data_IF_267111023892
#
_entry.id   IF_267111023892
#
_cell.length_a   1.000
_cell.length_b   1.000
_cell.length_c   1.000
_cell.angle_alpha   90.00
_cell.angle_beta   90.00
_cell.angle_gamma   90.00
#
_symmetry.space_group_name_H-M   'P 1'
#
loop_
_entity.id
_entity.type
_entity.pdbx_description
1 polymer ?
#
# COMPACT_ATOMS: atom_id res chain seq x y z
N UNK A 1 -41.77 16.77 -28.80
CA UNK A 1 -41.79 16.35 -27.25
C UNK A 1 -41.91 15.33 -27.43
N UNK A 2 -41.82 14.08 -27.98
CA UNK A 2 -42.30 12.47 -27.45
C UNK A 2 -40.52 12.12 -28.04
N UNK A 3 -40.40 12.42 -28.77
CA UNK A 3 -39.16 12.33 -30.08
C UNK A 3 -37.81 12.37 -29.51
N UNK A 4 -38.08 14.00 -28.94
CA UNK A 4 -36.68 14.24 -27.85
C UNK A 4 -36.99 13.86 -26.86
N UNK A 5 -37.50 13.07 -26.13
CA UNK A 5 -37.28 12.62 -24.86
C UNK A 5 -37.41 10.75 -25.26
N UNK A 6 -37.84 10.43 -26.06
CA UNK A 6 -37.11 9.17 -26.90
C UNK A 6 -35.10 9.04 -27.23
N UNK A 7 -34.95 10.35 -27.61
CA UNK A 7 -33.92 10.64 -28.29
C UNK A 7 -32.55 10.70 -27.21
N UNK A 8 -33.07 11.51 -26.44
CA UNK A 8 -32.78 11.48 -24.36
C UNK A 8 -32.21 10.70 -23.73
N UNK A 9 -33.67 9.65 -24.19
CA UNK A 9 -33.56 8.21 -23.21
C UNK A 9 -32.71 7.43 -23.90
N UNK A 10 -32.66 7.35 -25.07
CA UNK A 10 -31.68 6.33 -26.05
C UNK A 10 -30.05 6.92 -25.63
N UNK A 11 -29.67 8.08 -25.25
CA UNK A 11 -28.60 8.74 -25.08
C UNK A 11 -28.03 8.20 -23.43
N UNK A 12 -28.47 8.29 -22.57
CA UNK A 12 -28.40 8.37 -21.13
C UNK A 12 -28.30 6.54 -21.14
N UNK A 13 -29.37 5.93 -22.12
CA UNK A 13 -28.97 4.14 -21.43
C UNK A 13 -27.62 3.56 -22.36
N UNK A 14 -27.40 4.60 -23.43
CA UNK A 14 -25.88 4.32 -24.02
C UNK A 14 -24.88 4.86 -23.21
N UNK A 15 -25.29 5.85 -22.72
CA UNK A 15 -24.24 6.47 -21.35
C UNK A 15 -24.02 5.48 -20.45
N UNK A 16 -25.33 5.02 -20.06
CA UNK A 16 -25.02 4.09 -18.55
C UNK A 16 -24.80 3.01 -18.99
N UNK A 17 -24.94 2.26 -20.39
CA UNK A 17 -24.30 1.23 -20.87
C UNK A 17 -22.53 1.06 -21.18
N UNK A 18 -22.34 2.36 -21.28
CA UNK A 18 -20.66 2.47 -21.58
C UNK A 18 -19.99 2.59 -20.14
N UNK A 19 -20.43 3.32 -18.85
CA UNK A 19 -19.88 3.39 -17.78
C UNK A 19 -20.55 1.69 -17.00
N UNK A 20 -21.34 1.03 -17.32
CA UNK A 20 -21.09 -0.22 -16.65
C UNK A 20 -20.59 -1.56 -17.28
N UNK A 21 -19.94 -1.32 -18.31
CA UNK A 21 -19.35 -2.33 -19.00
C UNK A 21 -18.17 -2.20 -18.01
N UNK A 22 -17.22 -1.09 -18.09
CA UNK A 22 -15.81 -0.85 -17.36
C UNK A 22 -16.27 -1.25 -15.96
N UNK A 23 -16.47 -0.52 -15.77
CA UNK A 23 -17.54 -0.87 -13.71
C UNK A 23 -18.08 -2.33 -13.24
N UNK A 24 -18.20 -3.05 -14.41
CA UNK A 24 -18.25 -4.68 -14.68
C UNK A 24 -16.95 -5.51 -14.09
N UNK A 25 -16.15 -4.85 -15.48
CA UNK A 25 -14.89 -5.60 -15.79
C UNK A 25 -13.94 -5.61 -14.35
N UNK A 26 -14.18 -4.18 -14.18
CA UNK A 26 -13.18 -3.59 -12.72
C UNK A 26 -13.63 -4.66 -12.00
N UNK A 27 -14.76 -4.57 -11.61
CA UNK A 27 -15.05 -5.58 -10.32
C UNK A 27 -14.83 -6.85 -10.30
N UNK A 28 -15.19 -7.17 -11.74
CA UNK A 28 -14.09 -9.01 -11.72
C UNK A 28 -12.95 -8.79 -11.53
N UNK A 29 -12.29 -8.13 -11.91
CA UNK A 29 -11.23 -7.50 -11.94
C UNK A 29 -10.27 -7.78 -9.98
N UNK A 30 -11.27 -7.18 -9.34
CA UNK A 30 -10.85 -7.09 -8.02
C UNK A 30 -11.32 -8.24 -7.37
N UNK A 31 -12.52 -8.86 -7.66
CA UNK A 31 -12.52 -9.62 -7.52
C UNK A 31 -11.77 -11.06 -7.78
N UNK A 32 -11.49 -11.22 -8.82
CA UNK A 32 -10.52 -12.42 -8.89
C UNK A 32 -9.11 -11.89 -7.75
N UNK A 33 -8.52 -10.88 -7.62
CA UNK A 33 -7.33 -10.10 -6.96
C UNK A 33 -7.66 -10.78 -5.51
N UNK A 34 -9.51 -10.00 -5.33
CA UNK A 34 -9.46 -10.59 -3.66
C UNK A 34 -9.30 -12.14 -3.36
N UNK A 35 -10.07 -13.22 -4.19
CA UNK A 35 -10.16 -14.12 -4.42
C UNK A 35 -9.04 -15.16 -4.40
N UNK A 36 -7.67 -14.64 -4.90
CA UNK A 36 -6.53 -15.55 -5.21
C UNK A 36 -5.71 -15.70 -4.04
N UNK A 37 -5.97 -16.72 -3.55
CA UNK A 37 -5.07 -17.51 -2.46
C UNK A 37 -3.29 -17.08 -2.34
N UNK A 38 -3.15 -16.20 -1.32
CA UNK A 38 -1.68 -15.72 -0.86
C UNK A 38 -1.77 -14.27 -1.42
N UNK A 39 -2.00 -13.56 -2.33
CA UNK A 39 -2.08 -12.55 -2.48
C UNK A 39 -2.22 -11.13 -2.04
N UNK A 40 -3.90 -11.47 -2.08
CA UNK A 40 -4.54 -10.16 -1.56
C UNK A 40 -5.50 -10.26 -0.37
N UNK A 41 -5.50 -10.04 0.89
CA UNK A 41 -6.86 -10.32 2.10
C UNK A 41 -7.49 -9.09 2.00
N UNK A 42 -8.84 -8.54 2.19
CA UNK A 42 -9.29 -8.12 2.66
C UNK A 42 -9.67 -7.89 4.14
N UNK A 43 -8.53 -7.42 5.36
CA UNK A 43 -9.30 -7.66 6.46
C UNK A 43 -9.47 -6.23 7.40
N UNK A 44 -10.77 -6.20 7.89
CA UNK A 44 -11.15 -4.66 8.66
C UNK A 44 -10.70 -3.84 7.93
N UNK A 45 -11.26 -3.48 6.41
CA UNK A 45 -11.07 -2.41 5.90
C UNK A 45 -9.86 -1.63 5.32
N UNK A 46 -8.95 -2.74 5.09
CA UNK A 46 -7.63 -2.80 4.70
C UNK A 46 -7.55 -3.72 3.40
N UNK A 47 -6.96 -3.44 2.66
CA UNK A 47 -6.34 -4.08 1.61
C UNK A 47 -4.83 -4.26 2.02
N UNK A 48 -4.40 -5.91 2.13
CA UNK A 48 -3.55 -6.25 2.39
C UNK A 48 -2.94 -7.00 1.69
N UNK A 49 -1.68 -7.04 0.86
CA UNK A 49 -0.27 -6.98 0.42
C UNK A 49 0.44 -8.08 1.23
N UNK A 50 0.68 -9.37 0.60
CA UNK A 50 1.26 -10.09 1.68
C UNK A 50 2.58 -10.72 0.48
N UNK A 51 3.86 -10.65 1.17
CA UNK A 51 5.13 -11.26 0.56
C UNK A 51 5.63 -12.12 1.87
N UNK A 52 6.21 -13.36 1.87
CA UNK A 52 7.38 -14.53 2.49
C UNK A 52 8.37 -13.43 2.93
N UNK A 53 8.72 -13.27 4.62
CA UNK A 53 9.79 -12.83 5.15
C UNK A 53 11.13 -13.83 4.28
N UNK A 54 12.28 -12.90 4.67
CA UNK A 54 13.84 -13.43 4.10
C UNK A 54 14.12 -14.39 4.86
N UNK A 55 15.38 -14.79 4.97
CA UNK A 55 15.51 -15.36 6.36
C UNK A 55 15.76 -14.40 7.58
N UNK A 56 16.99 -13.51 6.65
CA UNK A 56 17.64 -12.37 7.56
C UNK A 56 16.80 -10.96 8.13
N UNK A 57 15.64 -11.03 6.85
CA UNK A 57 14.69 -10.06 7.72
C UNK A 57 13.83 -10.93 8.84
N UNK A 58 13.91 -12.10 8.71
CA UNK A 58 13.12 -13.15 9.78
C UNK A 58 13.83 -12.75 11.49
N UNK A 59 15.07 -13.08 11.10
CA UNK A 59 16.13 -13.23 11.87
C UNK A 59 16.31 -11.65 13.16
N UNK A 60 16.60 -10.58 11.67
CA UNK A 60 16.31 -9.63 12.60
C UNK A 60 15.28 -8.79 12.92
N UNK A 61 13.97 -8.91 12.62
CA UNK A 61 12.70 -8.53 13.21
C UNK A 61 12.14 -9.34 14.29
N UNK A 62 12.88 -10.97 14.51
CA UNK A 62 12.89 -11.81 15.73
C UNK A 62 13.78 -11.45 16.87
N UNK A 63 15.20 -10.67 16.71
CA UNK A 63 15.85 -10.11 17.52
C UNK A 63 16.09 -8.48 17.76
N UNK A 64 14.78 -8.03 17.20
CA UNK A 64 14.59 -6.84 18.09
C UNK A 64 13.90 -6.56 19.56
N UNK A 65 14.03 -6.26 20.50
CA UNK A 65 13.91 -6.08 21.89
C UNK A 65 13.53 -4.64 22.07
N UNK A 66 14.08 -3.54 21.47
CA UNK A 66 13.52 -2.38 21.09
C UNK A 66 12.58 -1.63 19.89
N UNK A 67 11.85 -0.82 19.96
CA UNK A 67 11.22 0.15 18.73
C UNK A 67 12.46 0.86 18.31
N UNK A 68 12.33 0.62 17.07
CA UNK A 68 13.51 1.80 15.88
C UNK A 68 13.39 2.86 15.57
N UNK A 69 13.51 3.92 15.83
CA UNK A 69 12.81 5.31 14.95
C UNK A 69 14.15 5.66 14.70
N UNK A 70 13.89 6.54 13.18
CA UNK A 70 14.82 6.95 11.99
C UNK A 70 14.35 8.59 11.91
N UNK A 71 14.92 9.39 12.51
CA UNK A 71 14.49 11.15 12.34
C UNK A 71 15.82 11.60 11.34
N UNK A 72 15.12 11.94 10.36
CA UNK A 72 16.48 13.09 9.56
C UNK A 72 15.88 14.18 9.80
N UNK A 73 16.68 15.04 10.09
CA UNK A 73 16.96 16.44 10.09
C UNK A 73 16.97 17.25 8.44
N UNK A 74 16.32 18.05 8.11
CA UNK A 74 15.90 18.24 7.29
C UNK A 74 16.11 19.79 7.49
N UNK A 75 16.38 20.43 6.59
CA UNK A 75 16.56 22.11 6.69
C UNK A 75 15.32 23.15 6.79
N UNK A 76 14.28 22.50 7.44
CA UNK A 76 12.94 23.16 8.19
C UNK A 76 12.83 22.32 9.57
N UNK A 77 13.55 21.17 9.90
CA UNK A 77 13.43 20.91 11.36
C UNK A 77 13.63 19.40 10.66
N UNK A 78 13.30 18.80 12.02
CA UNK A 78 13.39 17.01 12.18
C UNK A 78 11.85 16.13 11.59
N UNK A 79 12.08 15.66 10.81
CA UNK A 79 11.40 14.42 10.20
C UNK A 79 11.19 13.05 10.37
N UNK A 80 9.88 12.63 11.43
CA UNK A 80 9.87 11.03 11.24
C UNK A 80 9.94 10.61 9.96
N UNK A 81 11.47 10.17 9.41
CA UNK A 81 11.51 9.37 8.44
C UNK A 81 11.48 7.94 8.19
N UNK A 82 11.05 7.17 9.37
CA UNK A 82 10.81 5.81 9.01
C UNK A 82 10.69 5.47 10.81
N UNK A 83 9.68 4.35 11.27
CA UNK A 83 9.67 3.37 12.40
C UNK A 83 10.02 1.90 12.47
N UNK A 84 10.47 1.26 12.95
CA UNK A 84 10.28 -0.48 13.44
C UNK A 84 9.58 -0.62 14.61
N UNK A 85 8.14 -0.99 14.71
CA UNK A 85 7.77 -0.79 16.86
C UNK A 85 7.29 -2.03 16.62
N UNK A 86 7.62 -2.74 17.89
CA UNK A 86 7.23 -4.09 18.09
C UNK A 86 6.06 -3.98 19.28
N UNK A 87 5.21 -4.32 18.98
CA UNK A 87 3.90 -4.51 20.06
C UNK A 87 3.58 -5.52 19.91
N UNK A 88 3.84 -6.74 21.00
CA UNK A 88 3.94 -7.51 21.58
C UNK A 88 4.80 -8.83 20.04
N UNK A 89 3.51 -9.38 19.73
CA UNK A 89 4.13 -10.36 18.95
C UNK A 89 3.83 -9.93 17.48
N UNK A 90 3.72 -8.52 17.22
CA UNK A 90 3.17 -7.61 15.91
C UNK A 90 4.26 -6.76 16.00
N UNK A 91 4.66 -7.01 14.78
CA UNK A 91 5.43 -5.61 14.04
C UNK A 91 5.33 -4.60 13.50
N UNK A 92 4.94 -3.24 13.24
CA UNK A 92 4.72 -2.63 12.33
C UNK A 92 6.17 -1.66 12.03
N UNK A 93 6.53 -1.54 10.94
CA UNK A 93 7.03 -1.19 10.02
C UNK A 93 6.45 0.20 8.81
N UNK A 94 6.49 1.03 9.02
CA UNK A 94 6.44 2.35 8.37
C UNK A 94 7.94 3.48 7.95
N UNK A 95 7.85 3.99 6.53
CA UNK A 95 8.58 4.35 5.88
C UNK A 95 8.14 5.36 5.14
N UNK A 96 8.53 6.71 4.97
CA UNK A 96 8.24 7.45 4.41
C UNK A 96 9.11 7.96 2.78
N UNK A 97 8.53 8.31 1.92
CA UNK A 97 9.43 8.31 0.74
C UNK A 97 9.20 10.46 0.46
N UNK A 98 10.10 10.90 0.73
CA UNK A 98 9.82 12.31 0.16
C UNK A 98 9.91 12.96 -1.21
N UNK A 99 10.00 11.58 -2.02
CA UNK A 99 9.97 12.23 -3.67
C UNK A 99 8.85 12.37 -4.26
N UNK A 100 7.68 11.78 -3.92
CA UNK A 100 6.53 11.60 -3.89
C UNK A 100 5.67 12.38 -3.62
N UNK A 101 5.00 13.98 -4.06
CA UNK A 101 4.34 15.04 -3.41
C UNK A 101 2.70 13.97 -2.77
N UNK A 102 2.12 13.15 -3.14
CA UNK A 102 1.26 12.69 -2.73
C UNK A 102 1.50 10.73 -2.28
N UNK A 103 2.34 10.57 -1.65
CA UNK A 103 2.55 9.38 -1.03
C UNK A 103 1.04 9.08 -0.45
N UNK A 104 0.84 7.78 -0.85
CA UNK A 104 -0.31 6.84 0.54
C UNK A 104 0.23 6.10 1.35
N UNK A 105 -0.22 6.80 2.60
CA UNK A 105 0.19 5.66 3.85
C UNK A 105 0.19 4.26 3.95
N UNK A 106 1.28 3.41 3.27
CA UNK A 106 1.13 1.96 3.55
C UNK A 106 1.66 1.65 4.69
N UNK A 107 1.61 0.96 5.38
CA UNK A 107 2.38 0.28 6.46
C UNK A 107 2.35 -1.25 6.68
N UNK A 108 3.72 -1.41 6.83
CA UNK A 108 4.09 -3.51 7.02
C UNK A 108 3.48 -3.12 7.99
N UNK A 109 3.60 -4.49 8.28
CA UNK A 109 3.01 -5.70 9.18
C UNK A 109 3.95 -6.84 9.16
N UNK A 110 3.77 -7.39 10.89
CA UNK A 110 4.56 -8.56 10.59
C UNK A 110 3.89 -9.45 11.65
N UNK A 111 3.47 -10.31 11.84
CA UNK A 111 2.51 -11.12 12.60
C UNK A 111 3.45 -12.18 13.26
N UNK A 112 4.20 -12.36 13.82
CA UNK A 112 5.19 -13.23 14.75
C UNK A 112 4.66 -14.29 15.29
N UNK A 113 3.48 -14.60 15.11
CA UNK A 113 2.90 -15.57 15.87
C UNK A 113 2.49 -16.69 14.53
N UNK A 114 2.46 -16.12 13.52
CA UNK A 114 1.97 -17.01 12.23
C UNK A 114 2.96 -17.89 11.79
N UNK A 115 3.15 -19.50 11.61
CA UNK A 115 3.85 -20.50 11.04
C UNK A 115 5.11 -20.48 9.99
N UNK A 116 4.35 -18.92 9.03
CA UNK A 116 5.00 -18.50 7.91
C UNK A 116 4.70 -17.44 7.97
N UNK A 117 5.94 -16.67 8.24
CA UNK A 117 5.99 -14.93 8.76
C UNK A 117 5.48 -14.49 7.24
N UNK A 118 4.82 -13.74 7.40
CA UNK A 118 4.76 -12.51 6.05
C UNK A 118 4.78 -10.66 6.35
N UNK A 119 5.66 -10.31 5.56
CA UNK A 119 5.60 -9.02 5.47
C UNK A 119 3.83 -8.35 4.69
N UNK A 120 3.10 -8.24 5.38
CA UNK A 120 1.56 -7.46 4.91
C UNK A 120 2.27 -6.03 5.01
N UNK A 121 2.11 -5.57 3.81
CA UNK A 121 1.80 -4.26 3.42
C UNK A 121 0.10 -3.92 3.57
N UNK A 122 -0.20 -2.65 4.66
CA UNK A 122 -1.82 -2.30 4.95
C UNK A 122 -1.96 -1.36 4.05
N UNK A 123 -2.99 -1.11 3.38
CA UNK A 123 -3.37 -0.03 2.70
C UNK A 123 -4.89 0.39 2.93
N UNK A 124 -5.05 1.47 3.66
CA UNK A 124 -6.46 1.70 4.09
C UNK A 124 -7.65 2.05 2.66
N UNK A 125 -8.95 1.03 2.85
CA UNK A 125 -9.27 0.50 1.81
C UNK A 125 -10.18 1.66 1.63
N UNK A 126 -10.25 2.90 2.52
CA UNK A 126 -11.12 4.46 2.47
C UNK A 126 -10.61 4.96 1.07
N UNK A 127 -9.21 4.80 1.32
CA UNK A 127 -8.60 5.54 -0.49
C UNK A 127 -9.05 4.89 -1.11
N UNK A 128 -8.95 4.00 -1.28
CA UNK A 128 -9.74 3.07 -3.25
C UNK A 128 -10.66 4.02 -3.07
N UNK A 129 -11.76 3.36 -1.84
CA UNK A 129 -13.20 4.30 -2.11
C UNK A 129 -13.20 5.47 -2.79
N UNK A 130 -12.50 6.41 -1.86
CA UNK A 130 -12.50 7.71 -2.20
C UNK A 130 -12.28 8.20 -3.96
N UNK A 131 -11.73 6.84 -4.46
CA UNK A 131 -11.78 7.51 -5.97
C UNK A 131 -12.65 6.80 -6.98
N UNK A 132 -13.55 5.90 -6.50
CA UNK A 132 -14.45 5.72 -7.25
C UNK A 132 -15.10 6.33 -8.27
N UNK A 133 -15.36 7.74 -7.39
CA UNK A 133 -16.46 8.77 -8.47
C UNK A 133 -15.15 9.61 -9.84
N UNK A 134 -13.78 9.20 -9.58
CA UNK A 134 -12.94 9.85 -10.59
C UNK A 134 -13.10 8.52 -11.60
N UNK A 135 -12.55 7.01 -11.15
CA UNK A 135 -12.48 6.09 -11.92
C UNK A 135 -14.30 6.12 -13.08
N UNK A 136 -15.47 6.32 -12.22
CA UNK A 136 -16.86 6.41 -12.71
C UNK A 136 -16.55 7.84 -13.56
N UNK A 137 -15.93 8.71 -13.51
CA UNK A 137 -15.81 10.08 -14.24
C UNK A 137 -15.11 10.02 -15.48
N UNK A 138 -14.50 8.66 -16.03
CA UNK A 138 -13.63 8.72 -16.64
C UNK A 138 -12.16 9.12 -16.93
N UNK A 139 -12.33 10.08 -15.78
CA UNK A 139 -10.64 10.64 -15.57
C UNK A 139 -9.82 9.98 -14.64
N UNK A 140 -10.10 8.78 -13.93
CA UNK A 140 -10.17 7.57 -12.80
C UNK A 140 -9.08 6.70 -13.79
N UNK A 141 -9.44 6.90 -15.41
CA UNK A 141 -8.74 5.71 -15.64
C UNK A 141 -7.05 6.26 -15.89
N UNK A 142 -6.69 7.83 -15.98
CA UNK A 142 -5.38 8.03 -15.57
C UNK A 142 -4.59 8.21 -14.41
N UNK A 143 -5.33 7.77 -13.30
CA UNK A 143 -5.48 7.95 -11.90
C UNK A 143 -5.09 6.61 -11.50
N UNK A 144 -5.58 5.62 -12.02
CA UNK A 144 -5.32 4.09 -11.55
C UNK A 144 -3.98 3.55 -11.77
N UNK A 145 -3.12 3.70 -12.73
CA UNK A 145 -2.13 3.63 -13.00
C UNK A 145 -0.53 4.16 -11.98
N UNK A 146 -1.14 5.66 -11.90
CA UNK A 146 0.05 6.71 -11.19
C UNK A 146 -0.46 5.92 -9.62
N UNK A 147 -1.38 5.65 -9.25
CA UNK A 147 -1.75 5.20 -8.12
C UNK A 147 -0.76 3.87 -7.43
N UNK A 148 -0.99 2.96 -8.68
CA UNK A 148 -0.30 1.44 -8.82
C UNK A 148 1.03 1.49 -8.89
N UNK A 149 1.74 2.80 -9.21
CA UNK A 149 3.05 3.26 -9.66
C UNK A 149 3.60 3.68 -7.98
N UNK A 150 2.50 4.25 -7.53
CA UNK A 150 2.96 5.29 -6.03
C UNK A 150 2.70 3.75 -4.98
N UNK A 151 1.73 3.15 -4.93
CA UNK A 151 1.70 1.86 -4.21
C UNK A 151 3.00 1.03 -4.15
N UNK A 152 3.87 0.82 -5.54
CA UNK A 152 4.69 0.21 -5.44
C UNK A 152 5.97 0.67 -4.79
N UNK A 153 6.19 1.90 -5.42
CA UNK A 153 7.06 2.77 -4.77
C UNK A 153 7.51 2.90 -3.14
N UNK A 154 5.91 2.51 -2.28
CA UNK A 154 5.56 2.59 -0.94
C UNK A 154 6.34 1.03 -0.55
N UNK A 155 5.79 0.28 -1.12
CA UNK A 155 6.24 -1.14 -0.91
C UNK A 155 7.36 -1.08 -0.83
N UNK A 156 8.44 -0.57 -1.81
CA UNK A 156 10.44 -0.74 -2.02
C UNK A 156 10.49 0.31 -1.09
N UNK A 157 10.10 1.24 -0.62
CA UNK A 157 10.18 2.25 0.34
C UNK A 157 10.59 1.37 1.74
N UNK A 158 9.24 1.00 1.75
CA UNK A 158 9.48 -0.16 3.04
C UNK A 158 10.00 -0.82 3.33
N UNK A 159 10.86 -2.12 1.90
CA UNK A 159 11.76 -2.44 1.69
C UNK A 159 12.75 -2.58 2.22
N UNK A 160 13.31 -1.56 1.27
CA UNK A 160 14.87 -0.56 1.13
C UNK A 160 14.85 0.04 2.43
N UNK A 161 13.92 0.47 3.49
CA UNK A 161 14.40 1.19 5.13
C UNK A 161 14.55 -0.53 5.68
N UNK A 162 14.07 -1.37 5.79
CA UNK A 162 13.82 -2.91 6.63
C UNK A 162 15.23 -3.26 5.99
N UNK A 163 16.06 -3.45 4.70
CA UNK A 163 17.02 -3.82 4.39
C UNK A 163 18.20 -3.19 4.99
N UNK A 164 18.12 -1.48 5.10
CA UNK A 164 18.86 -0.60 5.03
C UNK A 164 19.34 -0.74 7.02
N UNK A 165 18.27 -1.07 8.33
CA UNK A 165 18.49 -1.23 9.01
C UNK A 165 19.02 -2.53 9.53
N UNK A 166 18.65 -3.67 8.96
CA UNK A 166 19.16 -4.90 8.92
C UNK A 166 20.77 -4.66 8.80
N UNK A 167 21.11 -3.97 7.38
CA UNK A 167 22.74 -4.09 6.95
C UNK A 167 23.89 -2.95 8.17
N UNK A 168 22.68 -1.74 8.70
CA UNK A 168 23.09 -1.05 10.05
C UNK A 168 23.72 -1.52 11.00
N UNK A 169 22.91 -2.64 11.41
CA UNK A 169 22.93 -3.92 12.64
C UNK A 169 24.14 -4.71 12.19
N UNK A 170 24.25 -5.16 11.67
CA UNK A 170 25.61 -5.95 10.77
C UNK A 170 26.87 -5.44 10.69
N UNK A 171 27.14 -4.65 10.81
CA UNK A 171 28.11 -3.54 10.94
C UNK A 171 28.22 -2.70 11.68
N UNK A 172 28.49 -3.03 12.80
CA UNK A 172 28.91 -2.19 14.32
C UNK A 172 30.26 -1.19 13.77
N UNK A 173 29.71 -0.18 13.62
CA UNK A 173 30.90 0.73 13.55
C UNK A 173 32.57 0.39 13.27
N UNK A 174 32.66 0.86 11.93
CA UNK A 174 33.89 1.41 11.45
C UNK A 174 34.29 2.88 11.58
N UNK A 175 33.41 3.39 12.32
CA UNK A 175 33.72 5.10 12.30
C UNK A 175 34.17 5.68 13.52
N UNK A 176 35.37 4.51 14.27
CA UNK A 176 36.04 5.69 15.53
C UNK A 176 37.44 4.94 15.16
N UNK A 177 38.52 5.75 14.57
CA UNK A 177 39.72 5.82 14.69
C UNK A 177 39.80 7.23 14.01
#
# INVERSE_FOLDING_TARGET
>A
MLETLDFLWSKLLITVLWFTIPCLILGVIQMMLLVRKGGTRLKRGFKIYGRPLKVEEREFLQSLEEDIFTEEEVFYGTLDYGFIRQNNQGILIWANSFDWRSSWPAVGYVDLMQPNLELQYRVPLLIYLALWPFVISGIGLILLPLMYLNFRKQMTTIDDYLQQQINNRLEPNQTES
#
